data_IF_022330885145
#
_entry.id   IF_022330885145
#
_cell.length_a   1.000
_cell.length_b   1.000
_cell.length_c   1.000
_cell.angle_alpha   90.00
_cell.angle_beta   90.00
_cell.angle_gamma   90.00
#
_symmetry.space_group_name_H-M   'P 1'
#
loop_
_entity.id
_entity.type
_entity.pdbx_description
1 polymer ?
#
# COMPACT_ATOMS: atom_id res chain seq x y z
N UNK A 1 1.82 10.66 25.55
CA UNK A 1 1.80 10.63 23.69
C UNK A 1 1.44 9.42 23.79
N UNK A 2 1.27 9.13 22.32
CA UNK A 2 0.90 7.39 22.65
C UNK A 2 1.87 6.99 21.12
N UNK A 3 2.75 6.17 21.61
CA UNK A 3 2.98 5.30 19.92
C UNK A 3 2.09 3.95 19.71
N UNK A 4 1.65 4.08 18.50
CA UNK A 4 1.32 3.47 17.49
C UNK A 4 2.34 2.14 17.26
N UNK A 5 2.10 0.84 17.40
CA UNK A 5 3.18 -0.71 17.37
C UNK A 5 2.01 -1.70 16.65
N UNK A 6 2.73 -2.62 15.89
CA UNK A 6 2.48 -3.42 14.92
C UNK A 6 0.76 -4.70 15.89
N UNK A 7 -0.12 -4.35 14.87
CA UNK A 7 -1.21 -5.80 15.23
C UNK A 7 -2.31 -5.21 15.96
N UNK A 8 -2.45 -4.22 16.91
CA UNK A 8 -3.32 -4.25 17.57
C UNK A 8 -5.07 -3.15 16.88
N UNK A 9 -5.72 -3.03 17.35
CA UNK A 9 -7.44 -2.20 16.54
C UNK A 9 -7.00 -0.78 17.68
N UNK A 10 -6.18 0.41 16.69
CA UNK A 10 -5.99 1.54 17.18
C UNK A 10 -6.85 1.75 18.05
N UNK A 11 -8.45 1.94 17.73
CA UNK A 11 -9.12 2.82 19.12
C UNK A 11 -9.41 2.26 19.94
N UNK A 12 -9.07 0.96 20.16
CA UNK A 12 -9.00 0.16 21.27
C UNK A 12 -7.98 0.41 22.32
N UNK A 13 -6.76 0.44 21.93
CA UNK A 13 -5.54 0.53 22.07
C UNK A 13 -5.73 2.09 22.96
N UNK A 14 -6.28 2.96 22.15
CA UNK A 14 -6.21 4.68 22.13
C UNK A 14 -6.96 4.80 23.60
N UNK A 15 -8.29 4.04 23.82
CA UNK A 15 -9.50 3.82 24.87
C UNK A 15 -8.96 3.32 26.16
N UNK A 16 -7.85 2.15 25.92
CA UNK A 16 -7.53 1.70 27.33
C UNK A 16 -6.31 2.73 27.79
N UNK A 17 -5.61 3.54 26.96
CA UNK A 17 -4.67 4.19 27.40
C UNK A 17 -5.46 5.43 28.24
N UNK A 18 -6.65 5.78 27.49
CA UNK A 18 -7.31 7.00 28.36
C UNK A 18 -7.72 6.23 29.47
N UNK A 19 -8.90 5.10 29.68
CA UNK A 19 -9.35 4.90 30.87
C UNK A 19 -8.13 4.79 32.25
N UNK A 20 -6.91 3.91 32.13
CA UNK A 20 -5.72 4.92 32.81
C UNK A 20 -5.36 5.99 33.47
N UNK A 21 -5.59 6.79 32.63
CA UNK A 21 -5.48 8.26 32.87
C UNK A 21 -7.13 9.37 33.24
N UNK A 22 -7.76 8.43 33.18
CA UNK A 22 -9.40 9.23 33.67
C UNK A 22 -9.22 9.99 34.83
N UNK A 23 -9.62 11.46 34.69
CA UNK A 23 -9.72 11.98 35.27
C UNK A 23 -10.75 13.41 34.85
N UNK A 24 -11.78 13.83 36.03
CA UNK A 24 -12.82 14.62 34.73
C UNK A 24 -12.46 15.89 34.89
N UNK A 25 -11.30 16.32 35.69
CA UNK A 25 -10.94 17.99 35.77
C UNK A 25 -9.75 17.86 34.90
N UNK A 26 -9.41 16.99 33.93
CA UNK A 26 -7.79 16.82 32.93
C UNK A 26 -8.43 17.51 31.96
N UNK A 27 -8.14 18.76 31.22
CA UNK A 27 -7.47 19.19 29.89
C UNK A 27 -6.61 17.97 29.22
N UNK A 28 -6.63 17.02 28.22
CA UNK A 28 -5.76 15.82 27.22
C UNK A 28 -5.60 16.50 25.96
N UNK A 29 -4.39 16.43 25.70
CA UNK A 29 -4.03 16.59 24.44
C UNK A 29 -3.13 15.17 24.24
N UNK A 30 -4.38 14.36 23.22
CA UNK A 30 -3.34 13.14 22.86
C UNK A 30 -2.78 13.33 21.31
N UNK A 31 -1.39 13.14 21.32
CA UNK A 31 -0.34 13.05 20.20
C UNK A 31 -0.41 11.75 19.75
N UNK A 32 -0.94 11.28 18.64
CA UNK A 32 -0.68 9.97 18.00
C UNK A 32 0.64 10.32 17.46
N UNK A 33 1.93 9.46 17.23
CA UNK A 33 3.25 9.34 16.38
C UNK A 33 3.21 8.32 16.23
N UNK A 34 3.45 7.28 15.17
CA UNK A 34 4.06 6.40 14.48
C UNK A 34 3.83 6.29 12.93
N UNK A 35 4.29 5.12 12.62
CA UNK A 35 3.98 4.03 11.68
C UNK A 35 2.87 3.43 11.48
N UNK A 36 1.77 3.31 10.45
CA UNK A 36 0.49 2.29 10.73
C UNK A 36 0.53 2.09 9.25
N UNK A 37 0.25 0.47 9.53
CA UNK A 37 -0.96 0.13 8.00
C UNK A 37 -2.13 0.74 7.95
N UNK A 38 -2.55 0.56 6.47
CA UNK A 38 -3.71 0.99 6.17
C UNK A 38 -4.68 0.18 7.08
N UNK A 39 -4.82 -0.81 7.30
CA UNK A 39 -5.33 -1.90 7.70
C UNK A 39 -5.59 -1.49 9.32
N UNK A 40 -4.45 -0.84 10.18
CA UNK A 40 -4.54 -0.74 11.61
C UNK A 40 -4.83 0.73 11.17
N UNK A 41 -5.12 1.78 10.44
CA UNK A 41 -5.65 2.82 9.72
C UNK A 41 -7.40 2.96 9.64
N UNK A 42 -8.19 1.59 9.37
CA UNK A 42 -9.04 1.52 9.05
C UNK A 42 -9.55 1.38 10.51
N UNK A 43 -9.05 0.58 11.11
CA UNK A 43 -9.98 0.53 12.91
C UNK A 43 -9.90 2.04 13.84
N UNK A 44 -9.32 2.79 13.49
CA UNK A 44 -9.20 4.03 14.32
C UNK A 44 -10.48 4.87 13.35
N UNK A 45 -11.16 5.03 14.80
CA UNK A 45 -12.65 5.89 14.72
C UNK A 45 -12.14 7.18 15.96
N UNK A 46 -11.91 8.10 15.39
CA UNK A 46 -11.86 9.45 16.11
C UNK A 46 -13.62 9.93 16.84
N UNK A 47 -14.58 10.14 16.51
CA UNK A 47 -15.99 10.17 16.87
C UNK A 47 -16.19 9.59 18.15
N UNK A 48 -15.92 8.01 17.83
CA UNK A 48 -15.80 6.86 18.93
C UNK A 48 -15.09 7.39 20.21
N UNK A 49 -13.34 7.54 19.66
CA UNK A 49 -13.04 8.09 20.88
C UNK A 49 -13.46 9.56 21.43
N UNK A 50 -13.77 10.49 21.16
CA UNK A 50 -14.60 11.80 21.55
C UNK A 50 -16.05 11.03 21.85
N UNK A 51 -16.35 10.38 21.63
CA UNK A 51 -17.58 9.96 22.49
C UNK A 51 -17.28 9.35 24.06
N UNK A 52 -16.07 8.49 23.68
CA UNK A 52 -15.77 7.61 25.23
C UNK A 52 -15.03 9.05 26.13
N UNK A 53 -14.97 10.07 25.24
CA UNK A 53 -13.72 10.64 26.52
C UNK A 53 -14.85 11.58 27.04
N UNK A 54 -16.32 11.72 26.67
CA UNK A 54 -17.07 13.15 26.64
C UNK A 54 -17.44 13.07 28.68
N UNK A 55 -17.29 12.04 29.10
CA UNK A 55 -17.81 12.00 30.50
C UNK A 55 -16.43 11.84 31.69
N UNK A 56 -15.48 11.56 30.94
CA UNK A 56 -14.10 11.24 31.62
C UNK A 56 -12.85 12.30 31.71
N UNK A 57 -13.48 13.50 30.80
CA UNK A 57 -12.28 14.10 31.34
C UNK A 57 -12.83 15.43 30.81
N UNK A 58 -12.92 16.91 30.99
CA UNK A 58 -13.35 17.92 31.11
C UNK A 58 -12.96 18.24 29.44
N UNK A 59 -12.03 17.84 28.53
CA UNK A 59 -11.25 18.59 27.60
C UNK A 59 -10.58 17.51 26.82
N UNK A 60 -11.10 16.74 25.90
CA UNK A 60 -10.13 15.95 24.87
C UNK A 60 -9.42 16.39 23.66
N UNK A 61 -8.52 16.48 23.29
CA UNK A 61 -8.39 16.94 21.78
C UNK A 61 -7.43 16.15 21.56
N UNK A 62 -7.23 15.32 19.85
CA UNK A 62 -6.48 14.57 19.17
C UNK A 62 -5.56 15.41 17.82
N UNK A 63 -4.41 14.92 18.05
CA UNK A 63 -3.31 15.66 17.09
C UNK A 63 -2.86 14.30 16.55
N UNK A 64 -3.22 14.23 15.20
CA UNK A 64 -3.02 13.25 14.23
C UNK A 64 -1.51 13.40 13.04
N UNK A 65 -1.10 14.79 13.26
CA UNK A 65 -0.34 15.44 12.63
C UNK A 65 1.11 14.02 12.62
N UNK A 66 1.92 13.82 13.47
CA UNK A 66 2.49 13.18 13.26
C UNK A 66 2.49 11.23 13.23
N UNK A 67 1.30 10.85 12.32
CA UNK A 67 0.98 9.77 11.69
C UNK A 67 1.04 9.04 10.44
N UNK A 68 2.02 8.58 10.08
CA UNK A 68 2.32 8.07 8.85
C UNK A 68 1.68 6.51 8.58
N UNK A 69 1.56 6.63 7.53
CA UNK A 69 0.73 5.40 7.24
C UNK A 69 1.77 4.97 5.84
N UNK A 70 1.97 3.80 6.45
CA UNK A 70 2.78 2.64 5.77
C UNK A 70 2.17 2.15 4.18
N UNK A 71 2.39 2.43 3.09
CA UNK A 71 1.12 2.21 2.17
C UNK A 71 1.93 0.90 1.43
N UNK A 72 1.12 0.41 1.23
CA UNK A 72 1.30 -0.89 0.65
C UNK A 72 2.81 -0.44 -0.30
N UNK A 73 3.47 -1.51 -0.42
CA UNK A 73 4.79 -1.18 -1.51
C UNK A 73 4.61 -0.10 -3.23
N UNK A 74 5.79 0.42 -2.88
CA UNK A 74 5.46 1.49 -4.26
C UNK A 74 5.32 0.38 -5.10
N UNK A 75 4.37 0.95 -5.92
CA UNK A 75 3.59 0.53 -7.33
C UNK A 75 4.81 -0.01 -8.12
N UNK A 76 5.45 -0.39 -8.72
CA UNK A 76 6.99 -0.99 -9.16
C UNK A 76 6.20 -0.68 -10.73
N UNK A 77 6.97 0.58 -11.47
CA UNK A 77 6.76 0.90 -12.87
C UNK A 77 6.55 -0.52 -13.52
N UNK A 78 5.72 -0.84 -14.28
CA UNK A 78 5.72 -1.78 -15.27
C UNK A 78 7.01 -1.78 -16.04
N UNK A 79 7.80 -3.31 -15.95
CA UNK A 79 9.46 -2.50 -16.96
C UNK A 79 8.68 -2.17 -18.30
N UNK A 80 9.78 -1.33 -18.56
CA UNK A 80 9.79 -0.50 -19.60
C UNK A 80 10.26 -1.51 -20.62
N UNK A 81 8.87 -2.60 -21.15
CA UNK A 81 9.53 -2.86 -22.52
C UNK A 81 9.08 -2.34 -23.92
N UNK A 82 9.48 -2.12 -24.85
CA UNK A 82 9.30 -1.88 -26.26
C UNK A 82 7.95 -3.07 -26.68
N UNK A 83 7.43 -2.81 -27.33
CA UNK A 83 6.19 -3.75 -28.11
C UNK A 83 7.50 -4.76 -28.69
N UNK A 84 8.27 -4.13 -29.49
CA UNK A 84 9.78 -5.14 -29.97
C UNK A 84 10.35 -6.29 -29.31
N UNK A 85 10.69 -5.63 -27.48
CA UNK A 85 11.28 -6.23 -26.39
C UNK A 85 10.21 -7.61 -25.87
N UNK A 86 9.02 -7.16 -26.16
CA UNK A 86 7.94 -7.89 -25.74
C UNK A 86 7.65 -9.41 -26.71
N UNK A 87 7.68 -9.45 -27.99
CA UNK A 87 7.63 -9.79 -29.10
C UNK A 87 8.75 -10.64 -28.90
N UNK A 88 9.79 -10.45 -28.89
CA UNK A 88 10.80 -11.34 -28.48
C UNK A 88 11.53 -12.19 -27.37
N UNK A 89 10.79 -11.81 -26.40
CA UNK A 89 10.81 -12.51 -25.18
C UNK A 89 9.85 -13.32 -25.11
N UNK A 90 8.46 -13.28 -25.89
CA UNK A 90 7.32 -14.63 -26.05
C UNK A 90 7.73 -15.44 -27.11
N UNK A 91 8.48 -15.12 -27.92
CA UNK A 91 8.75 -15.92 -28.91
C UNK A 91 10.08 -16.94 -29.13
N UNK A 92 10.71 -16.08 -27.75
CA UNK A 92 12.33 -17.15 -27.47
C UNK A 92 12.00 -17.73 -26.25
N UNK A 93 10.31 -17.48 -25.48
CA UNK A 93 10.32 -18.52 -24.49
C UNK A 93 9.09 -19.43 -25.35
N UNK A 94 8.46 -19.63 -26.11
CA UNK A 94 7.99 -20.47 -27.06
C UNK A 94 9.28 -21.27 -27.53
N UNK A 95 10.37 -21.05 -28.16
CA UNK A 95 11.06 -21.58 -29.14
C UNK A 95 12.17 -22.79 -28.04
N UNK A 96 12.03 -22.48 -26.18
CA UNK A 96 12.20 -22.91 -25.56
C UNK A 96 11.49 -24.32 -24.99
N UNK A 97 9.98 -24.17 -24.91
CA UNK A 97 8.73 -24.82 -24.53
C UNK A 97 9.09 -25.70 -25.87
N UNK A 98 8.58 -25.30 -27.00
CA UNK A 98 8.62 -26.42 -28.24
C UNK A 98 9.95 -26.09 -29.13
N UNK A 99 10.79 -27.07 -29.26
CA UNK A 99 11.90 -27.35 -29.91
C UNK A 99 11.94 -27.92 -31.36
N UNK A 100 10.60 -28.53 -31.45
CA UNK A 100 10.08 -29.08 -32.96
C UNK A 100 9.71 -28.12 -33.31
N UNK A 101 9.49 -26.83 -33.17
CA UNK A 101 8.68 -26.16 -34.19
C UNK A 101 9.60 -24.80 -33.98
N UNK A 102 10.89 -24.82 -33.59
CA UNK A 102 11.91 -24.06 -33.59
C UNK A 102 12.01 -22.74 -35.18
N UNK A 103 12.16 -23.58 -35.92
CA UNK A 103 12.22 -23.13 -37.54
C UNK A 103 10.99 -22.20 -37.88
N UNK A 104 9.58 -22.58 -37.68
CA UNK A 104 8.07 -22.22 -37.79
C UNK A 104 8.02 -21.09 -37.12
N UNK A 105 8.44 -20.76 -35.27
CA UNK A 105 8.74 -19.85 -34.44
C UNK A 105 9.14 -19.10 -35.07
N UNK A 106 10.88 -19.29 -35.43
CA UNK A 106 11.86 -18.37 -35.68
C UNK A 106 11.24 -17.85 -36.78
N UNK A 107 10.43 -17.97 -38.19
CA UNK A 107 9.62 -17.36 -39.31
C UNK A 107 8.85 -16.33 -38.69
N UNK A 108 7.62 -16.78 -37.98
CA UNK A 108 6.36 -16.06 -37.43
C UNK A 108 6.98 -15.02 -36.17
N UNK A 109 8.23 -15.03 -35.60
CA UNK A 109 9.24 -13.61 -34.80
C UNK A 109 9.98 -12.66 -35.96
N UNK A 110 10.20 -13.42 -37.29
CA UNK A 110 10.62 -12.54 -37.93
C UNK A 110 9.17 -11.45 -39.11
N UNK A 111 8.57 -12.21 -38.99
CA UNK A 111 7.41 -11.94 -39.73
C UNK A 111 6.77 -10.55 -38.77
N UNK A 112 6.29 -10.97 -37.67
CA UNK A 112 6.07 -9.88 -36.27
C UNK A 112 7.24 -8.67 -36.21
N UNK A 113 8.57 -8.79 -36.57
CA UNK A 113 9.50 -7.64 -36.09
C UNK A 113 9.10 -6.49 -37.02
N UNK A 114 9.03 -7.61 -39.01
CA UNK A 114 8.90 -6.60 -39.63
C UNK A 114 7.66 -5.90 -39.65
N UNK A 115 6.61 -6.37 -39.42
CA UNK A 115 5.12 -5.52 -39.07
C UNK A 115 4.83 -4.53 -38.45
N UNK A 116 5.90 -4.75 -36.94
CA UNK A 116 5.97 -3.73 -36.15
C UNK A 116 6.92 -2.54 -36.11
N UNK A 117 7.92 -3.15 -36.85
CA UNK A 117 9.00 -1.79 -37.65
C UNK A 117 8.23 -1.22 -38.92
N UNK A 118 7.32 -1.78 -39.35
CA UNK A 118 6.67 -0.79 -40.47
C UNK A 118 5.23 0.10 -39.63
N UNK A 119 5.03 -0.27 -39.24
CA UNK A 119 4.19 0.17 -38.00
C UNK A 119 4.56 1.11 -37.13
N UNK A 120 5.86 1.10 -37.41
CA UNK A 120 6.64 2.52 -36.22
C UNK A 120 6.52 2.27 -34.76
N UNK A 121 6.40 1.14 -34.36
CA UNK A 121 6.80 0.54 -33.00
C UNK A 121 8.16 0.46 -32.54
N UNK A 122 8.85 1.59 -32.36
CA UNK A 122 10.27 0.51 -31.67
C UNK A 122 10.43 0.71 -30.00
#
# INVERSE_FOLDING_TARGET
ELQVGDQENLTQKIKKTLEELKDPELVLLVKLRGRVSVEQLSTYRRSELISFSHDRFFSVSFDEKLLDVVAPERVEPLPRSTPLEEVRRYFNHLMKTKPDEQKIIGEALQLCIQNLREAGAW
#
